data_IF_068445373967
#
_entry.id   IF_068445373967
#
_cell.length_a   1.000
_cell.length_b   1.000
_cell.length_c   1.000
_cell.angle_alpha   90.00
_cell.angle_beta   90.00
_cell.angle_gamma   90.00
#
_symmetry.space_group_name_H-M   'P 1'
#
loop_
_entity.id
_entity.type
_entity.pdbx_description
1 polymer ?
#
# COMPACT_ATOMS: atom_id res chain seq x y z
N UNK A 1 5.72 6.31 28.54
CA UNK A 1 3.79 7.45 28.48
C UNK A 1 3.09 7.85 29.68
N UNK A 2 2.46 8.88 29.75
CA UNK A 2 2.11 8.92 30.77
C UNK A 2 0.86 9.72 30.46
N UNK A 3 -0.73 9.51 31.15
CA UNK A 3 -1.82 9.66 30.76
C UNK A 3 -2.07 10.76 31.51
N UNK A 4 -2.15 12.07 30.48
CA UNK A 4 -2.89 13.29 31.15
C UNK A 4 -3.96 13.42 31.88
N UNK A 5 -4.79 12.59 30.82
CA UNK A 5 -6.26 12.64 31.67
C UNK A 5 -5.98 12.21 33.21
N UNK A 6 -5.59 11.00 33.38
CA UNK A 6 -5.76 10.23 34.83
C UNK A 6 -4.56 10.25 35.73
N UNK A 7 -3.43 11.40 35.20
CA UNK A 7 -2.17 11.46 35.74
C UNK A 7 -2.02 10.62 36.11
N UNK A 8 -0.88 9.35 35.49
CA UNK A 8 -0.89 8.15 35.87
C UNK A 8 0.18 7.31 34.65
N UNK A 9 1.27 7.25 35.29
CA UNK A 9 2.27 6.65 34.57
C UNK A 9 1.44 5.37 34.00
N UNK A 10 1.27 5.43 32.25
CA UNK A 10 0.57 4.74 31.38
C UNK A 10 1.75 3.12 31.22
N UNK A 11 3.32 3.51 30.75
CA UNK A 11 4.41 3.16 30.34
C UNK A 11 5.13 3.77 31.04
N UNK A 12 5.96 2.69 31.49
CA UNK A 12 7.93 2.82 32.22
C UNK A 12 8.61 3.32 30.87
N UNK A 13 10.10 3.28 31.26
CA UNK A 13 10.72 3.58 30.31
C UNK A 13 11.56 2.41 29.90
N UNK A 14 11.29 2.01 29.09
CA UNK A 14 11.36 0.58 28.10
C UNK A 14 12.03 0.85 26.65
N UNK A 15 12.90 0.05 26.69
CA UNK A 15 13.33 0.30 24.97
C UNK A 15 12.06 -0.37 24.21
N UNK A 16 12.30 0.52 22.76
CA UNK A 16 10.90 -0.41 21.70
C UNK A 16 11.86 -0.03 20.51
N UNK A 17 12.28 -1.17 19.96
CA UNK A 17 13.24 -1.17 18.92
C UNK A 17 12.55 -1.38 17.49
N UNK A 18 11.41 -1.46 17.19
CA UNK A 18 10.11 -0.92 16.03
C UNK A 18 9.97 -0.06 15.80
N UNK A 19 10.22 1.36 16.57
CA UNK A 19 10.31 2.66 16.70
C UNK A 19 11.09 3.20 16.00
N UNK A 20 10.92 3.87 14.69
CA UNK A 20 12.03 4.79 14.08
C UNK A 20 11.56 6.38 15.14
N UNK A 21 12.63 7.29 14.78
CA UNK A 21 12.39 8.57 15.27
C UNK A 21 11.67 8.82 13.71
N UNK A 22 11.73 8.90 12.10
CA UNK A 22 10.93 9.19 11.25
C UNK A 22 9.55 8.79 11.55
N UNK A 23 9.44 8.04 12.58
CA UNK A 23 7.32 7.83 12.65
C UNK A 23 7.47 8.77 13.78
N UNK A 24 7.83 9.57 14.33
CA UNK A 24 7.56 10.46 15.15
C UNK A 24 7.31 12.03 14.67
N UNK A 25 5.88 11.90 13.60
CA UNK A 25 5.60 12.92 12.92
C UNK A 25 3.79 13.35 13.42
N UNK A 26 3.41 14.36 13.69
CA UNK A 26 2.32 14.75 13.81
C UNK A 26 1.03 14.14 12.99
N UNK A 27 0.24 13.52 13.01
CA UNK A 27 -1.17 12.77 12.68
C UNK A 27 -0.43 11.66 12.25
N UNK A 28 0.71 10.80 12.37
CA UNK A 28 1.12 9.40 12.24
C UNK A 28 0.72 8.30 13.21
N UNK A 29 0.14 7.24 13.17
CA UNK A 29 -0.34 6.41 13.81
C UNK A 29 0.57 5.08 14.29
N UNK A 30 0.85 5.03 15.51
CA UNK A 30 2.25 3.49 15.42
C UNK A 30 1.65 3.18 16.69
N UNK A 31 1.77 2.20 16.10
CA UNK A 31 1.60 0.83 17.75
C UNK A 31 2.63 0.86 18.69
N UNK A 32 2.25 0.79 19.49
CA UNK A 32 3.37 0.81 20.68
C UNK A 32 2.62 -0.67 21.79
N UNK A 33 3.28 -1.36 21.64
CA UNK A 33 2.56 -2.75 22.82
C UNK A 33 0.97 -3.43 22.66
N UNK A 34 1.08 -3.21 21.12
CA UNK A 34 -0.39 -3.64 20.61
C UNK A 34 -1.47 -2.66 21.11
N UNK A 35 -1.14 -1.15 21.21
CA UNK A 35 -1.68 -0.08 20.82
C UNK A 35 -1.40 0.83 19.86
N UNK A 36 -2.38 1.34 19.38
CA UNK A 36 -2.42 2.02 17.96
C UNK A 36 -2.42 3.63 18.67
N UNK A 37 -1.37 4.16 18.82
CA UNK A 37 -1.57 5.73 19.13
C UNK A 37 -1.56 6.22 18.01
N UNK A 38 -2.22 7.85 18.24
CA UNK A 38 -2.18 8.88 17.20
C UNK A 38 -1.82 10.29 17.77
N UNK A 39 -0.64 10.33 17.02
CA UNK A 39 0.65 11.64 16.92
C UNK A 39 0.12 12.68 17.05
N UNK A 40 -0.81 13.45 17.78
CA UNK A 40 -1.69 14.40 17.74
C UNK A 40 -1.00 16.23 17.69
N UNK A 41 0.57 16.26 18.59
CA UNK A 41 0.72 17.22 18.20
C UNK A 41 2.02 17.06 19.49
N UNK A 42 3.23 17.89 19.14
CA UNK A 42 4.33 17.88 19.61
C UNK A 42 4.29 19.09 21.53
N UNK A 43 4.74 17.97 22.67
CA UNK A 43 4.35 18.30 24.16
C UNK A 43 5.20 19.72 24.03
N UNK A 44 6.42 20.16 23.34
CA UNK A 44 6.85 21.14 23.66
C UNK A 44 7.84 21.86 22.01
N UNK A 45 8.18 23.07 22.25
CA UNK A 45 9.31 23.48 20.86
C UNK A 45 10.45 22.83 20.75
N UNK A 46 11.02 22.40 21.72
CA UNK A 46 12.40 21.67 21.63
C UNK A 46 12.15 20.24 20.74
N UNK A 47 11.14 19.76 21.24
CA UNK A 47 10.75 18.28 20.71
C UNK A 47 10.26 18.71 19.12
N UNK A 48 9.48 19.60 18.94
CA UNK A 48 8.57 20.21 17.43
C UNK A 48 10.23 20.66 16.69
N UNK A 49 11.32 21.29 17.20
CA UNK A 49 12.30 21.59 16.31
C UNK A 49 13.08 20.54 16.37
N UNK A 50 13.46 19.70 17.35
CA UNK A 50 14.16 18.41 16.80
C UNK A 50 13.69 17.11 16.16
N UNK A 51 12.53 16.82 16.31
CA UNK A 51 11.59 15.74 15.46
C UNK A 51 10.76 16.12 15.19
N UNK A 52 9.89 17.28 14.71
CA UNK A 52 9.29 18.08 14.24
C UNK A 52 9.52 17.92 12.45
N UNK A 53 9.46 17.22 12.14
CA UNK A 53 9.77 17.03 10.60
C UNK A 53 8.78 17.83 9.81
N UNK A 54 9.21 18.52 8.83
CA UNK A 54 8.16 19.66 8.32
C UNK A 54 7.35 18.65 7.17
N UNK A 55 6.85 17.36 7.79
CA UNK A 55 6.41 16.57 6.47
C UNK A 55 4.88 16.97 6.02
N UNK A 56 4.72 17.10 4.62
CA UNK A 56 3.75 17.50 4.33
C UNK A 56 3.32 16.51 3.53
N UNK A 57 1.87 16.60 3.22
CA UNK A 57 1.38 15.12 2.38
C UNK A 57 0.89 16.03 1.08
N UNK A 58 1.24 14.94 0.24
CA UNK A 58 1.16 15.13 -1.25
C UNK A 58 0.01 14.38 -2.42
N UNK A 59 -0.55 14.26 -3.21
CA UNK A 59 -0.77 13.42 -4.05
C UNK A 59 -0.09 12.88 -5.38
N UNK A 60 0.62 11.54 -4.92
CA UNK A 60 1.21 11.00 -6.26
C UNK A 60 0.04 10.05 -6.82
N UNK A 61 0.06 10.74 -8.62
CA UNK A 61 -0.97 10.09 -8.75
C UNK A 61 -0.55 9.58 -10.36
N UNK A 62 -0.21 7.77 -10.97
CA UNK A 62 0.12 7.33 -11.53
C UNK A 62 -1.25 7.35 -12.47
N UNK A 63 -1.28 8.15 -14.12
CA UNK A 63 -1.68 8.04 -14.85
C UNK A 63 -1.48 6.45 -15.79
N UNK A 64 -2.99 6.01 -17.00
CA UNK A 64 -3.11 4.95 -17.35
C UNK A 64 -1.80 4.57 -18.15
N UNK A 65 -1.20 5.49 -18.70
CA UNK A 65 -0.21 5.35 -19.56
C UNK A 65 0.68 4.46 -19.18
N UNK A 66 1.01 4.97 -17.75
CA UNK A 66 1.95 4.46 -16.50
C UNK A 66 2.08 3.41 -15.50
N UNK A 67 0.72 2.73 -15.77
CA UNK A 67 0.37 1.68 -14.90
C UNK A 67 0.72 0.42 -14.75
N UNK A 68 1.34 -0.22 -16.11
CA UNK A 68 1.90 -1.45 -16.87
C UNK A 68 3.68 -0.90 -16.07
N UNK A 69 4.18 -0.07 -15.31
CA UNK A 69 5.31 0.20 -14.52
C UNK A 69 5.36 0.97 -13.20
N UNK A 70 3.98 0.66 -12.62
CA UNK A 70 3.74 0.86 -11.32
C UNK A 70 4.63 0.72 -10.15
N UNK A 71 5.26 -0.56 -10.11
CA UNK A 71 6.23 -0.81 -9.54
C UNK A 71 7.48 0.07 -9.29
N UNK A 72 8.07 0.00 -10.44
CA UNK A 72 8.78 1.06 -11.07
C UNK A 72 9.26 2.74 -10.43
N UNK A 73 7.46 3.04 -10.83
CA UNK A 73 7.51 4.46 -10.03
C UNK A 73 7.13 4.26 -8.43
N UNK A 74 6.65 3.45 -7.77
CA UNK A 74 6.73 2.97 -6.86
C UNK A 74 8.18 2.74 -6.19
N UNK A 75 8.78 2.20 -6.48
CA UNK A 75 10.27 2.17 -6.57
C UNK A 75 10.97 3.67 -5.86
N UNK A 76 11.10 4.41 -7.41
CA UNK A 76 11.35 5.78 -7.56
C UNK A 76 10.68 6.84 -6.33
N UNK A 77 9.38 6.60 -5.75
CA UNK A 77 8.60 7.31 -4.83
C UNK A 77 9.68 6.61 -3.46
N UNK A 78 9.56 5.55 -3.38
CA UNK A 78 10.19 5.19 -2.19
C UNK A 78 12.06 5.31 -1.54
N UNK A 79 12.46 5.42 -2.93
CA UNK A 79 13.88 5.15 -2.59
C UNK A 79 14.03 7.08 -2.33
N UNK A 80 12.70 7.91 -2.56
CA UNK A 80 13.52 9.46 -2.45
C UNK A 80 13.27 9.82 -0.89
N UNK A 81 12.38 8.37 -0.05
CA UNK A 81 12.09 9.28 1.40
C UNK A 81 10.91 9.36 1.53
N UNK A 82 10.19 9.06 0.04
CA UNK A 82 8.82 9.17 0.83
C UNK A 82 8.09 8.19 1.50
N UNK A 83 7.22 8.33 2.21
CA UNK A 83 6.07 7.46 2.87
C UNK A 83 5.10 7.26 2.00
N UNK A 84 3.94 6.51 1.80
CA UNK A 84 3.16 5.99 1.23
C UNK A 84 2.06 5.73 2.34
N UNK A 85 1.12 6.49 2.61
CA UNK A 85 0.08 6.31 3.92
C UNK A 85 -0.89 5.64 3.35
N UNK A 86 -1.50 6.31 2.12
CA UNK A 86 -2.57 5.51 1.18
C UNK A 86 -2.28 5.16 -0.21
N UNK A 87 -2.66 4.34 -0.70
CA UNK A 87 -2.85 4.05 -2.07
C UNK A 87 -4.60 3.37 -2.79
N UNK A 88 -4.54 3.78 -3.38
CA UNK A 88 -5.99 3.17 -4.56
C UNK A 88 -5.94 3.09 -5.98
N UNK A 89 -6.53 2.22 -6.43
CA UNK A 89 -6.37 2.16 -7.89
C UNK A 89 -7.69 2.62 -8.15
N UNK A 90 -7.73 3.40 -9.23
CA UNK A 90 -9.47 3.72 -9.44
C UNK A 90 -9.76 4.17 -10.94
N UNK A 91 -10.74 3.90 -11.80
CA UNK A 91 -11.30 4.07 -12.85
C UNK A 91 -11.82 5.43 -12.88
N UNK A 92 -11.77 6.39 -12.99
CA UNK A 92 -12.88 7.47 -13.13
C UNK A 92 -13.47 7.37 -13.96
N UNK A 93 -14.67 8.37 -13.44
CA UNK A 93 -15.57 8.08 -14.77
C UNK A 93 -15.22 9.67 -15.53
N UNK A 94 -16.01 10.21 -16.57
CA UNK A 94 -16.05 11.59 -17.18
C UNK A 94 -16.03 12.88 -16.36
N UNK A 95 -17.25 12.40 -15.21
CA UNK A 95 -17.81 13.15 -14.73
C UNK A 95 -16.56 13.62 -13.34
N UNK A 96 -16.13 12.19 -12.61
CA UNK A 96 -15.00 12.48 -11.72
C UNK A 96 -13.60 13.08 -12.38
N UNK A 97 -13.64 12.58 -13.35
CA UNK A 97 -12.60 13.26 -13.70
C UNK A 97 -12.12 14.82 -14.64
N UNK A 98 -13.67 15.09 -15.33
CA UNK A 98 -13.89 16.88 -14.91
C UNK A 98 -14.13 17.57 -13.59
N UNK A 99 -14.52 17.08 -12.77
CA UNK A 99 -14.69 17.43 -11.44
C UNK A 99 -13.07 18.21 -10.72
N UNK A 100 -12.47 16.34 -10.84
CA UNK A 100 -11.05 16.56 -10.52
C UNK A 100 -10.09 17.68 -11.37
N UNK A 101 -9.86 18.02 -12.71
CA UNK A 101 -9.43 19.24 -13.64
C UNK A 101 -9.97 19.81 -13.98
N UNK A 102 -11.36 20.70 -13.07
CA UNK A 102 -12.11 21.92 -13.45
C UNK A 102 -11.01 22.96 -13.02
N UNK A 103 -10.31 23.57 -12.95
CA UNK A 103 -9.29 24.15 -13.30
C UNK A 103 -8.73 24.12 -14.39
N UNK A 104 -8.62 23.12 -14.82
CA UNK A 104 -8.30 23.28 -16.39
C UNK A 104 -9.54 23.20 -17.32
N UNK A 105 -10.88 23.72 -17.13
CA UNK A 105 -12.04 23.66 -18.34
C UNK A 105 -12.07 24.50 -18.71
N UNK A 106 -10.85 25.52 -19.46
CA UNK A 106 -11.09 26.81 -19.86
C UNK A 106 -9.83 26.47 -20.85
N UNK A 107 -9.11 24.93 -20.73
CA UNK A 107 -7.74 25.23 -21.52
C UNK A 107 -8.31 24.22 -22.58
N UNK A 108 -7.79 24.84 -24.24
CA UNK A 108 -7.86 23.83 -25.18
C UNK A 108 -7.38 22.38 -25.21
N UNK A 109 -6.75 21.63 -24.36
CA UNK A 109 -6.68 20.53 -23.87
C UNK A 109 -6.97 19.81 -23.41
N UNK A 110 -8.09 20.30 -22.66
CA UNK A 110 -9.46 19.94 -21.49
C UNK A 110 -9.79 18.38 -21.78
N UNK A 111 -10.52 18.62 -23.37
CA UNK A 111 -11.45 17.15 -23.48
C UNK A 111 -10.39 16.17 -23.78
N UNK A 112 -9.39 16.51 -24.54
CA UNK A 112 -8.38 15.71 -24.42
C UNK A 112 -8.10 14.67 -22.86
N UNK A 113 -7.54 15.51 -22.26
CA UNK A 113 -6.83 14.96 -20.85
C UNK A 113 -8.37 14.42 -20.50
N UNK A 114 -9.31 14.75 -20.27
CA UNK A 114 -10.29 13.92 -19.93
C UNK A 114 -10.37 12.76 -20.48
N UNK A 115 -10.68 12.93 -21.80
CA UNK A 115 -10.43 11.66 -22.61
C UNK A 115 -9.50 10.38 -21.79
N UNK A 116 -8.29 10.87 -22.02
CA UNK A 116 -6.93 10.54 -21.77
C UNK A 116 -6.97 9.38 -20.13
N UNK A 117 -7.53 10.50 -18.95
CA UNK A 117 -7.74 9.94 -17.39
C UNK A 117 -8.73 8.93 -17.33
N UNK A 118 -10.18 9.05 -18.45
CA UNK A 118 -10.81 8.12 -18.76
C UNK A 118 -10.59 6.38 -19.03
N UNK A 119 -9.72 6.80 -20.08
CA UNK A 119 -9.46 5.56 -20.53
C UNK A 119 -8.72 4.71 -20.61
N UNK A 120 -8.58 4.52 -18.70
CA UNK A 120 -7.52 3.34 -18.12
C UNK A 120 -7.81 3.50 -16.40
N UNK A 121 -7.05 2.63 -15.88
CA UNK A 121 -7.07 3.05 -14.32
C UNK A 121 -6.09 3.85 -14.03
N UNK A 122 -6.22 4.57 -13.14
CA UNK A 122 -4.86 5.33 -12.29
C UNK A 122 -4.58 4.44 -11.08
N UNK A 123 -3.44 4.97 -10.33
CA UNK A 123 -3.17 4.55 -9.26
C UNK A 123 -3.00 5.97 -7.95
N UNK A 124 -3.45 6.72 -7.41
CA UNK A 124 -3.65 7.68 -6.32
C UNK A 124 -3.06 7.30 -5.28
N UNK A 125 -2.14 8.14 -4.43
CA UNK A 125 -0.99 7.86 -3.56
C UNK A 125 -1.27 8.85 -2.76
N UNK A 126 -1.42 8.99 -1.54
CA UNK A 126 -1.44 9.61 -0.47
C UNK A 126 0.69 9.62 -0.03
N UNK A 127 1.43 10.57 -0.15
CA UNK A 127 2.57 10.31 0.01
C UNK A 127 3.36 11.37 0.66
N UNK A 128 3.54 11.05 2.03
CA UNK A 128 4.15 12.19 2.95
C UNK A 128 5.85 12.14 3.21
N UNK A 129 6.54 12.92 3.02
CA UNK A 129 7.89 13.64 3.01
C UNK A 129 8.15 15.14 3.45
N UNK A 130 9.39 15.00 4.06
CA UNK A 130 9.96 16.63 4.25
C UNK A 130 9.76 17.31 2.64
N UNK A 131 9.04 18.56 2.56
CA UNK A 131 8.18 19.84 1.66
C UNK A 131 7.69 18.03 0.56
N UNK A 132 7.07 17.94 0.74
CA UNK A 132 6.34 16.97 -0.08
C UNK A 132 5.83 16.88 -1.15
N UNK A 133 5.17 18.47 -1.32
CA UNK A 133 4.34 18.53 -2.50
C UNK A 133 6.16 19.30 -3.79
N UNK A 134 6.74 20.00 -3.05
CA UNK A 134 8.18 20.46 -3.95
C UNK A 134 9.04 19.42 -4.16
N UNK A 135 9.11 18.36 -3.43
CA UNK A 135 10.40 17.17 -3.29
C UNK A 135 9.25 15.83 -4.85
N UNK A 136 7.92 16.18 -4.61
CA UNK A 136 7.52 15.22 -5.59
C UNK A 136 7.53 15.99 -7.08
N UNK A 137 7.05 17.40 -7.35
CA UNK A 137 7.27 17.94 -8.49
C UNK A 137 9.12 17.72 -9.16
N UNK A 138 9.68 18.05 -8.39
CA UNK A 138 11.13 17.62 -8.58
C UNK A 138 11.03 16.60 -9.26
N UNK A 139 11.16 15.18 -8.47
CA UNK A 139 11.40 13.73 -9.06
C UNK A 139 10.19 13.41 -10.41
N UNK A 140 9.07 14.34 -10.37
CA UNK A 140 8.11 14.11 -11.61
C UNK A 140 8.71 14.87 -12.56
N UNK A 141 9.51 16.04 -12.40
CA UNK A 141 10.28 16.67 -13.65
C UNK A 141 9.30 17.46 -14.55
N UNK A 142 9.50 18.24 -15.28
CA UNK A 142 8.77 18.91 -16.36
C UNK A 142 7.77 18.67 -17.50
N UNK A 143 6.43 19.38 -17.53
CA UNK A 143 4.67 18.71 -17.58
C UNK A 143 5.11 17.99 -18.81
N UNK A 144 5.96 18.56 -19.88
CA UNK A 144 6.60 17.73 -21.36
C UNK A 144 7.32 16.82 -21.13
N UNK A 145 7.12 15.36 -21.44
CA UNK A 145 7.74 14.17 -21.20
C UNK A 145 9.04 14.59 -22.31
N UNK A 146 9.20 15.07 -23.78
CA UNK A 146 10.33 15.52 -24.41
C UNK A 146 10.98 16.45 -23.56
N UNK A 147 11.10 17.55 -22.80
CA UNK A 147 11.49 18.61 -21.92
C UNK A 147 12.44 17.87 -20.94
N UNK A 148 11.53 16.90 -20.28
CA UNK A 148 12.07 16.58 -19.08
C UNK A 148 13.06 15.29 -19.88
N UNK A 149 13.17 14.47 -20.77
CA UNK A 149 14.08 13.98 -21.06
C UNK A 149 15.51 14.84 -21.65
N UNK A 150 15.70 16.27 -21.62
CA UNK A 150 16.52 17.02 -22.17
C UNK A 150 16.79 17.28 -20.44
N UNK A 151 15.77 18.37 -19.82
CA UNK A 151 16.48 18.63 -18.55
C UNK A 151 16.63 17.82 -17.42
N UNK A 152 15.70 16.51 -17.01
CA UNK A 152 16.26 15.62 -15.97
C UNK A 152 15.50 14.23 -16.31
N UNK A 153 16.79 13.84 -17.03
CA UNK A 153 16.92 12.55 -17.72
C UNK A 153 16.26 11.45 -16.58
N UNK A 154 16.39 11.51 -15.43
CA UNK A 154 16.33 10.60 -14.12
C UNK A 154 14.64 10.47 -13.93
N UNK A 155 13.88 11.70 -14.26
CA UNK A 155 12.73 12.27 -13.72
C UNK A 155 11.34 11.15 -14.79
N UNK A 156 10.42 10.96 -13.43
CA UNK A 156 9.51 10.22 -13.87
C UNK A 156 9.08 10.07 -14.95
N UNK A 157 8.66 11.79 -15.27
CA UNK A 157 7.83 11.95 -17.05
C UNK A 157 9.20 11.87 -17.74
N UNK A 158 10.28 11.85 -18.15
CA UNK A 158 11.25 11.39 -19.02
C UNK A 158 11.15 10.06 -19.10
N UNK A 159 11.29 9.44 -17.98
CA UNK A 159 11.14 7.63 -17.90
C UNK A 159 10.23 7.26 -18.67
N UNK A 160 9.29 7.12 -18.31
CA UNK A 160 8.10 6.85 -18.39
C UNK A 160 6.63 7.55 -18.98
N UNK A 161 7.07 9.01 -19.45
CA UNK A 161 5.76 9.80 -20.09
C UNK A 161 6.68 9.95 -21.95
N UNK A 162 5.52 9.65 -22.47
CA UNK A 162 5.31 10.09 -24.00
C UNK A 162 5.48 11.14 -24.33
N UNK A 163 4.37 12.43 -23.84
CA UNK A 163 4.24 13.58 -24.33
C UNK A 163 3.61 14.55 -23.02
N UNK A 164 2.77 15.90 -23.47
CA UNK A 164 2.76 16.44 -22.00
C UNK A 164 1.45 16.13 -22.02
N UNK A 165 0.72 15.28 -22.07
CA UNK A 165 -1.08 14.77 -21.59
C UNK A 165 0.00 13.84 -21.42
N UNK A 166 0.00 12.29 -21.83
CA UNK A 166 0.66 11.52 -21.17
C UNK A 166 1.85 11.02 -20.60
N UNK A 167 2.02 11.89 -19.72
CA UNK A 167 3.35 12.30 -19.08
C UNK A 167 3.52 11.23 -17.93
N UNK A 168 2.65 9.99 -17.47
CA UNK A 168 2.92 8.98 -16.83
C UNK A 168 2.67 9.34 -15.23
N UNK A 169 2.54 10.75 -14.71
CA UNK A 169 1.93 10.97 -13.14
C UNK A 169 1.47 12.17 -13.17
N UNK A 170 1.14 12.75 -12.17
CA UNK A 170 0.44 14.15 -11.88
C UNK A 170 0.98 14.52 -10.36
N UNK A 171 1.16 15.65 -9.94
CA UNK A 171 1.45 15.89 -8.74
C UNK A 171 0.93 17.44 -8.20
N UNK A 172 0.40 17.40 -7.44
CA UNK A 172 -0.01 18.56 -6.90
C UNK A 172 0.78 19.85 -6.89
N UNK A 173 0.09 20.97 -6.97
CA UNK A 173 0.99 22.46 -7.14
C UNK A 173 1.14 23.04 -6.20
N UNK A 174 0.16 22.75 -5.24
CA UNK A 174 0.11 23.37 -3.60
C UNK A 174 0.00 22.68 -2.52
N UNK A 175 0.47 23.09 -1.41
CA UNK A 175 -0.20 22.32 -0.57
C UNK A 175 -1.58 22.42 -0.35
N UNK A 176 -2.44 23.62 -0.82
CA UNK A 176 -3.79 23.91 -0.68
C UNK A 176 -4.37 22.71 -1.44
N UNK A 177 -4.21 22.45 -2.98
CA UNK A 177 -4.18 22.01 -3.95
C UNK A 177 -4.31 19.98 -3.53
N UNK A 178 -2.81 19.63 -3.04
CA UNK A 178 -2.88 18.25 -2.64
C UNK A 178 -3.65 18.31 -1.42
N UNK A 179 -4.27 19.20 0.11
CA UNK A 179 -5.53 18.83 0.41
C UNK A 179 -6.66 18.96 0.06
N UNK A 180 -7.49 19.48 -1.39
CA UNK A 180 -8.04 18.76 -1.71
C UNK A 180 -8.42 17.59 -2.55
N UNK A 181 -7.22 17.63 -3.77
CA UNK A 181 -6.68 16.50 -4.45
C UNK A 181 -7.21 15.05 -3.43
N UNK A 182 -6.47 14.86 -2.31
CA UNK A 182 -6.38 13.64 -1.60
C UNK A 182 -7.97 13.60 -0.95
N UNK A 183 -8.63 14.28 -0.89
CA UNK A 183 -9.86 14.40 0.05
C UNK A 183 -10.44 14.26 -0.93
N UNK A 184 -10.52 14.02 -2.14
CA UNK A 184 -10.87 13.84 -3.53
C UNK A 184 -10.71 12.44 -3.58
N UNK A 185 -10.00 11.85 -3.57
CA UNK A 185 -9.38 10.36 -3.51
C UNK A 185 -9.51 9.27 -2.79
N UNK A 186 -9.67 9.64 -1.55
CA UNK A 186 -8.95 9.53 -0.11
C UNK A 186 -10.36 10.69 1.02
N UNK A 187 -11.33 10.40 1.11
CA UNK A 187 -12.03 11.11 1.98
C UNK A 187 -11.81 11.45 3.18
N UNK A 188 -11.79 12.23 4.20
CA UNK A 188 -11.73 11.99 5.84
C UNK A 188 -13.12 11.56 6.46
N UNK A 189 -14.32 11.79 6.14
CA UNK A 189 -15.19 12.40 6.57
C UNK A 189 -16.49 11.18 6.17
N UNK A 190 -16.66 9.68 5.93
CA UNK A 190 -17.61 9.36 5.17
C UNK A 190 -17.97 9.52 4.09
N UNK A 191 -17.01 10.48 2.58
CA UNK A 191 -17.85 10.11 1.62
C UNK A 191 -17.46 9.58 0.58
N UNK A 192 -17.91 9.28 -0.12
CA UNK A 192 -17.66 8.20 -1.07
C UNK A 192 -16.89 8.72 -1.75
N UNK A 193 -15.36 8.97 -2.19
CA UNK A 193 -14.22 8.87 -3.08
C UNK A 193 -14.38 8.01 -4.84
N UNK A 194 -13.59 8.06 -5.51
CA UNK A 194 -13.85 7.38 -6.69
C UNK A 194 -13.69 5.94 -6.55
N UNK A 195 -14.59 5.06 -7.23
CA UNK A 195 -14.79 3.65 -6.73
C UNK A 195 -13.40 2.46 -7.06
N UNK A 196 -13.15 2.15 -6.44
CA UNK A 196 -12.20 0.97 -6.67
C UNK A 196 -12.52 0.07 -8.03
N UNK A 197 -11.64 -0.23 -8.55
CA UNK A 197 -11.05 -1.19 -10.23
C UNK A 197 -11.36 -2.35 -10.05
N UNK A 198 -11.68 -2.82 -8.76
CA UNK A 198 -11.90 -4.65 -8.29
C UNK A 198 -12.98 -5.31 -9.23
N UNK A 199 -13.08 -6.13 -9.91
CA UNK A 199 -13.78 -6.80 -10.90
C UNK A 199 -14.54 -8.02 -10.15
N UNK A 200 -13.76 -8.52 -9.71
CA UNK A 200 -14.14 -9.84 -8.41
C UNK A 200 -14.88 -11.05 -9.44
N UNK A 201 -13.90 -11.21 -10.50
CA UNK A 201 -14.14 -12.70 -11.54
C UNK A 201 -12.87 -12.80 -12.34
N UNK A 202 -12.94 -14.10 -12.45
CA UNK A 202 -11.70 -14.59 -12.30
C UNK A 202 -10.53 -14.19 -11.93
N UNK A 203 -10.09 -13.87 -10.78
CA UNK A 203 -9.26 -13.26 -9.52
C UNK A 203 -8.69 -13.80 -8.59
N UNK A 204 -7.68 -13.46 -8.10
CA UNK A 204 -7.01 -13.93 -6.68
C UNK A 204 -6.93 -12.69 -5.96
N UNK A 205 -6.38 -12.90 -5.11
CA UNK A 205 -5.83 -11.82 -4.30
C UNK A 205 -4.73 -12.22 -3.44
N UNK A 206 -4.07 -10.76 -3.58
CA UNK A 206 -2.50 -10.91 -2.85
C UNK A 206 -2.28 -9.69 -1.86
N UNK A 207 -2.11 -10.08 -0.93
CA UNK A 207 -1.45 -9.26 0.32
C UNK A 207 -0.15 -8.72 0.72
N UNK A 208 0.39 -7.64 -0.07
CA UNK A 208 1.64 -7.28 0.34
C UNK A 208 1.62 -7.37 2.14
N UNK A 209 2.68 -7.89 2.69
CA UNK A 209 2.48 -7.93 4.22
C UNK A 209 3.30 -6.92 5.15
N UNK A 210 2.72 -6.49 6.05
CA UNK A 210 3.50 -4.84 6.63
C UNK A 210 4.80 -5.09 6.74
N UNK A 211 6.08 -6.25 7.05
CA UNK A 211 7.42 -6.01 7.01
C UNK A 211 7.74 -5.34 5.68
N UNK A 212 7.06 -6.46 4.23
CA UNK A 212 7.31 -5.95 3.09
C UNK A 212 7.19 -4.52 2.65
N UNK A 213 6.28 -3.83 3.22
CA UNK A 213 5.38 -2.76 2.92
C UNK A 213 6.83 -1.49 3.69
N UNK A 214 7.04 -1.70 4.89
CA UNK A 214 7.55 -0.99 5.47
C UNK A 214 8.92 -1.15 5.53
N UNK A 215 9.82 -2.14 4.46
CA UNK A 215 11.16 -2.46 4.28
C UNK A 215 11.14 -1.79 2.66
N UNK A 216 10.00 -0.90 1.99
CA UNK A 216 10.45 -0.70 1.14
C UNK A 216 10.41 -1.55 0.00
N UNK A 217 9.87 -3.08 -0.03
CA UNK A 217 9.89 -3.67 -0.82
C UNK A 217 8.45 -3.78 -1.78
N UNK A 218 7.57 -3.10 -1.52
CA UNK A 218 6.48 -2.78 -2.46
C UNK A 218 6.55 -2.74 -3.70
N UNK A 219 7.34 -1.87 -4.24
CA UNK A 219 7.71 -1.54 -5.06
C UNK A 219 8.30 -2.60 -6.32
N UNK A 220 9.27 -3.30 -5.81
CA UNK A 220 9.87 -4.98 -6.22
C UNK A 220 8.64 -5.58 -6.36
N UNK A 221 7.87 -5.92 -5.45
CA UNK A 221 6.87 -7.09 -5.77
C UNK A 221 6.20 -6.76 -6.43
N UNK A 222 5.56 -5.19 -7.08
CA UNK A 222 4.97 -5.40 -7.80
C UNK A 222 5.70 -5.52 -9.31
N UNK A 223 6.94 -5.19 -9.51
CA UNK A 223 7.52 -5.48 -10.68
C UNK A 223 7.95 -6.89 -10.55
N UNK A 224 8.03 -7.18 -9.65
CA UNK A 224 8.04 -9.08 -9.84
C UNK A 224 6.28 -9.58 -10.89
N UNK A 225 5.78 -9.60 -9.86
CA UNK A 225 3.87 -9.63 -10.43
C UNK A 225 3.77 -9.08 -12.03
N UNK A 226 4.08 -7.68 -12.34
CA UNK A 226 3.85 -7.76 -13.93
C UNK A 226 5.20 -8.10 -14.52
N UNK A 227 6.23 -8.52 -14.14
CA UNK A 227 7.24 -9.20 -15.15
C UNK A 227 7.37 -10.82 -15.38
N UNK A 228 6.06 -11.46 -14.42
CA UNK A 228 6.22 -12.78 -14.46
C UNK A 228 4.60 -12.82 -15.51
N UNK A 229 3.91 -11.52 -15.67
CA UNK A 229 2.88 -11.67 -16.55
C UNK A 229 1.57 -11.62 -15.91
N UNK A 230 1.01 -11.56 -14.55
CA UNK A 230 0.23 -11.09 -14.31
C UNK A 230 -0.88 -9.85 -14.17
N UNK A 231 -1.99 -9.80 -14.39
CA UNK A 231 -2.52 -8.44 -14.79
C UNK A 231 -2.96 -7.86 -13.22
N UNK A 232 -2.55 -6.67 -12.93
CA UNK A 232 -3.10 -6.14 -11.45
C UNK A 232 -3.69 -5.47 -11.55
N UNK A 233 -5.44 -5.34 -11.64
CA UNK A 233 -6.35 -5.29 -11.96
C UNK A 233 -7.15 -4.11 -10.63
N UNK A 234 -6.46 -4.22 -9.34
CA UNK A 234 -7.08 -3.42 -8.37
C UNK A 234 -5.79 -3.82 -7.16
N UNK A 235 -6.10 -2.24 -6.22
CA UNK A 235 -4.88 -2.29 -5.36
C UNK A 235 -5.24 -1.14 -4.60
N UNK A 236 -5.49 -1.65 -3.18
CA UNK A 236 -5.84 -0.79 -1.94
C UNK A 236 -4.49 -1.05 -0.92
N UNK A 237 -4.38 -0.24 -0.14
CA UNK A 237 -3.72 0.08 1.27
C UNK A 237 -4.69 -0.02 2.37
N UNK A 238 -4.13 -0.74 3.20
CA UNK A 238 -5.53 -1.13 4.52
C UNK A 238 -4.34 -1.24 5.84
N UNK A 239 -4.84 -0.80 6.80
CA UNK A 239 -4.53 -1.86 8.00
C UNK A 239 -5.12 -2.43 8.89
N UNK A 240 -4.91 -3.61 9.03
CA UNK A 240 -5.81 -4.54 9.45
C UNK A 240 -6.11 -5.00 10.88
N UNK A 241 -7.06 -4.78 11.34
CA UNK A 241 -7.68 -4.81 12.96
C UNK A 241 -7.44 -6.30 13.84
N UNK A 242 -6.87 -6.26 14.61
CA UNK A 242 -7.11 -7.81 15.31
C UNK A 242 -7.86 -8.94 15.07
N UNK A 243 -9.36 -8.29 15.43
CA UNK A 243 -10.42 -9.19 15.04
C UNK A 243 -10.89 -9.91 13.66
N UNK A 244 -10.59 -8.86 13.14
CA UNK A 244 -10.25 -9.16 11.46
C UNK A 244 -9.01 -9.85 10.86
N UNK A 245 -8.01 -9.71 11.21
CA UNK A 245 -6.85 -10.54 10.83
C UNK A 245 -7.01 -11.71 11.81
N UNK A 246 -7.66 -12.46 12.72
CA UNK A 246 -8.06 -13.60 13.55
C UNK A 246 -9.22 -14.42 12.85
N UNK A 247 -9.96 -13.34 12.04
CA UNK A 247 -11.24 -14.26 11.16
C UNK A 247 -10.02 -14.54 9.60
N UNK A 248 -9.90 -13.65 8.97
CA UNK A 248 -9.05 -13.78 7.76
C UNK A 248 -7.68 -15.19 8.14
N UNK A 249 -7.51 -15.27 9.19
CA UNK A 249 -6.49 -16.55 9.26
C UNK A 249 -6.79 -17.89 10.13
N UNK A 250 -8.98 -17.33 10.52
CA UNK A 250 -9.21 -18.30 10.85
C UNK A 250 -9.15 -20.16 10.34
N UNK A 251 -8.95 -20.54 9.47
CA UNK A 251 -8.51 -21.85 8.98
C UNK A 251 -7.57 -21.82 9.57
N UNK A 252 -6.57 -21.37 10.23
CA UNK A 252 -5.23 -21.85 10.15
C UNK A 252 -4.53 -22.06 11.86
N UNK A 253 -5.91 -22.00 12.15
CA UNK A 253 -6.30 -21.49 14.35
C UNK A 253 -6.16 -23.22 14.88
N UNK A 254 -5.36 -23.18 15.40
CA UNK A 254 -4.86 -24.78 15.78
C UNK A 254 -4.20 -25.62 15.09
N UNK A 255 -4.12 -25.63 14.09
CA UNK A 255 -3.25 -25.84 12.60
C UNK A 255 -1.65 -25.73 12.94
N UNK A 256 -1.52 -24.31 12.63
CA UNK A 256 -0.42 -23.53 12.42
C UNK A 256 0.02 -23.38 14.08
N UNK A 257 1.67 -23.94 14.40
CA UNK A 257 1.83 -23.10 15.68
C UNK A 257 2.16 -21.84 15.48
N UNK A 258 2.85 -20.83 14.34
CA UNK A 258 3.05 -19.62 14.39
C UNK A 258 1.52 -18.80 14.10
N UNK A 259 0.44 -19.29 14.80
CA UNK A 259 -0.74 -18.58 14.26
C UNK A 259 -0.59 -17.07 14.86
N UNK A 260 -0.19 -17.40 15.92
CA UNK A 260 -0.27 -16.07 16.67
C UNK A 260 0.49 -14.88 16.15
N UNK A 261 1.33 -15.52 15.53
CA UNK A 261 3.08 -14.60 15.32
C UNK A 261 2.18 -13.86 13.79
N UNK A 262 1.68 -14.85 12.85
CA UNK A 262 0.54 -14.24 11.64
C UNK A 262 -0.16 -13.27 11.64
N UNK A 263 -0.92 -13.30 12.77
CA UNK A 263 -1.70 -12.53 13.25
C UNK A 263 -1.36 -11.48 13.85
N UNK A 264 -0.46 -11.35 14.60
CA UNK A 264 0.30 -10.39 15.29
C UNK A 264 1.28 -9.57 14.09
N UNK A 265 1.75 -10.38 13.42
CA UNK A 265 2.47 -9.23 11.70
C UNK A 265 1.57 -8.37 10.98
N UNK A 266 0.89 -9.46 10.63
CA UNK A 266 -0.49 -8.77 9.84
C UNK A 266 -1.54 -7.76 10.43
N UNK A 267 -1.46 -7.19 12.09
CA UNK A 267 -2.02 -6.22 12.52
C UNK A 267 -0.27 -4.92 12.59
N UNK A 268 0.41 -5.48 12.46
CA UNK A 268 2.07 -4.75 12.48
C UNK A 268 1.91 -3.40 12.20
N UNK A 269 0.89 -3.11 10.47
CA UNK A 269 0.78 -2.04 10.45
C UNK A 269 0.35 -2.37 8.94
N UNK A 270 0.69 -1.17 7.70
CA UNK A 270 0.50 -0.97 6.66
C UNK A 270 0.14 -2.16 5.79
N UNK A 271 -0.79 -2.42 4.98
CA UNK A 271 -0.67 -3.89 4.37
C UNK A 271 -1.22 -3.44 2.49
N UNK A 272 -0.98 -4.24 1.57
CA UNK A 272 -1.05 -3.81 0.26
C UNK A 272 -1.92 -4.78 -0.33
N UNK A 273 -3.15 -4.79 -0.54
CA UNK A 273 -4.00 -5.69 -1.31
C UNK A 273 -4.12 -5.19 -2.71
N UNK A 274 -4.04 -6.47 -3.78
CA UNK A 274 -3.87 -6.46 -4.79
C UNK A 274 -5.01 -7.42 -5.24
N UNK A 275 -5.65 -7.28 -6.30
CA UNK A 275 -6.38 -8.30 -7.22
C UNK A 275 -5.51 -8.34 -8.41
N UNK A 276 -5.25 -9.59 -8.67
CA UNK A 276 -4.93 -10.27 -9.66
C UNK A 276 -5.53 -11.37 -10.55
N UNK A 277 -6.05 -10.91 -11.95
CA UNK A 277 -7.05 -11.62 -12.72
C UNK A 277 -6.24 -12.33 -13.45
N UNK A 278 -6.68 -13.33 -14.32
CA UNK A 278 -5.87 -14.29 -15.48
C UNK A 278 -6.54 -15.41 -15.14
N UNK A 279 -6.09 -16.21 -16.24
CA UNK A 279 -6.79 -17.40 -16.59
C UNK A 279 -6.23 -18.78 -15.09
N UNK A 280 -6.64 -18.96 -14.47
CA UNK A 280 -6.24 -20.19 -13.57
C UNK A 280 -5.26 -19.28 -12.53
N UNK A 281 -5.43 -18.00 -12.12
CA UNK A 281 -5.09 -17.01 -11.00
C UNK A 281 -4.48 -17.56 -10.03
N UNK A 282 -5.11 -18.30 -9.29
CA UNK A 282 -4.92 -18.95 -7.81
C UNK A 282 -3.69 -19.72 -8.04
N UNK A 283 -4.12 -21.06 -9.14
CA UNK A 283 -3.25 -21.76 -9.00
C UNK A 283 -2.05 -20.97 -9.41
N UNK A 284 -1.93 -20.36 -10.78
CA UNK A 284 -0.26 -19.46 -10.93
C UNK A 284 0.49 -18.69 -9.90
N UNK A 285 -0.80 -18.01 -9.13
CA UNK A 285 -0.06 -17.13 -8.56
C UNK A 285 1.08 -17.80 -7.15
N UNK A 286 -0.17 -18.65 -6.53
CA UNK A 286 0.70 -19.58 -5.77
C UNK A 286 2.19 -20.34 -6.24
N UNK A 287 2.10 -20.63 -7.70
CA UNK A 287 3.08 -21.63 -7.95
C UNK A 287 4.28 -20.41 -8.17
N UNK A 288 3.99 -19.01 -8.98
CA UNK A 288 5.08 -18.06 -8.38
C UNK A 288 5.43 -17.58 -6.95
N UNK A 289 4.65 -17.43 -6.13
CA UNK A 289 5.12 -16.92 -4.91
C UNK A 289 5.93 -18.09 -4.26
N UNK A 290 5.09 -19.25 -4.21
CA UNK A 290 6.01 -20.30 -3.92
C UNK A 290 5.50 -20.78 -2.26
N UNK A 291 5.90 -21.66 -2.04
CA UNK A 291 5.20 -22.10 -0.98
C UNK A 291 5.20 -21.00 0.60
N UNK A 292 4.26 -20.76 1.62
CA UNK A 292 3.47 -20.03 2.20
C UNK A 292 4.80 -20.29 3.31
N UNK A 293 5.02 -21.56 3.71
CA UNK A 293 6.11 -21.93 4.60
C UNK A 293 7.72 -22.11 3.56
N UNK A 294 8.34 -21.02 3.21
CA UNK A 294 9.15 -21.33 2.64
C UNK A 294 9.97 -22.34 2.05
N UNK A 295 9.73 -23.70 3.15
CA UNK A 295 10.43 -24.56 3.34
C UNK A 295 9.77 -25.80 3.24
N UNK A 296 8.45 -26.10 2.67
CA UNK A 296 7.40 -27.23 2.72
C UNK A 296 7.42 -27.62 1.62
N UNK A 297 8.00 -28.53 0.61
CA UNK A 297 7.01 -29.64 -0.26
C UNK A 297 7.66 -31.21 0.28
N UNK A 298 7.35 -32.19 0.76
CA UNK A 298 8.22 -33.78 0.64
C UNK A 298 6.94 -34.32 0.95
N UNK A 299 6.42 -35.43 -0.02
CA UNK A 299 5.85 -36.70 0.34
C UNK A 299 6.35 -37.57 1.64
N UNK A 300 5.45 -38.32 1.86
CA UNK A 300 5.40 -38.57 3.11
C UNK A 300 6.12 -39.54 4.09
N UNK A 301 7.33 -39.80 3.61
CA UNK A 301 8.69 -40.16 4.27
C UNK A 301 9.93 -39.65 4.36
N UNK A 302 10.03 -39.16 5.23
CA UNK A 302 11.28 -38.64 6.24
C UNK A 302 11.12 -37.28 7.04
N UNK A 303 10.39 -37.65 8.15
CA UNK A 303 9.71 -36.77 9.13
C UNK A 303 10.78 -37.05 10.25
N UNK A 304 11.98 -36.36 10.60
CA UNK A 304 12.75 -36.72 12.13
C UNK A 304 13.77 -35.82 12.13
N UNK A 305 14.57 -34.92 11.25
CA UNK A 305 15.48 -33.74 11.74
C UNK A 305 15.23 -32.35 10.55
N UNK A 306 15.34 -31.48 11.49
CA UNK A 306 15.63 -30.15 10.63
C UNK A 306 14.52 -29.47 11.02
N UNK A 307 14.64 -28.86 12.58
CA UNK A 307 14.14 -27.75 13.15
C UNK A 307 15.20 -26.17 12.71
N UNK A 308 14.68 -25.72 11.45
CA UNK A 308 15.53 -23.99 12.13
C UNK A 308 16.46 -23.86 10.90
N UNK A 309 16.30 -23.45 9.82
CA UNK A 309 16.61 -22.51 9.07
C UNK A 309 15.55 -21.67 7.58
N UNK A 310 16.32 -20.54 7.27
CA UNK A 310 15.38 -20.08 6.39
C UNK A 310 16.19 -20.02 5.06
N UNK A 311 17.13 -21.16 5.10
CA UNK A 311 18.04 -20.87 4.05
C UNK A 311 17.33 -22.40 2.95
N UNK A 312 16.56 -23.31 3.12
CA UNK A 312 16.10 -24.28 2.28
C UNK A 312 15.21 -23.90 1.54
N UNK A 313 14.25 -22.78 1.52
CA UNK A 313 13.08 -22.22 0.49
C UNK A 313 13.77 -21.84 -0.47
N UNK A 314 15.34 -21.42 -0.43
CA UNK A 314 16.26 -20.90 -1.54
C UNK A 314 16.87 -21.75 -2.22
N UNK A 315 17.04 -23.08 -1.69
CA UNK A 315 17.71 -23.90 -2.33
C UNK A 315 16.78 -24.70 -3.07
N UNK A 316 15.37 -25.36 -2.58
CA UNK A 316 14.41 -25.80 -3.60
C UNK A 316 13.84 -24.79 -4.79
N UNK A 317 13.65 -23.75 -4.14
CA UNK A 317 12.81 -22.72 -5.64
C UNK A 317 13.17 -21.65 -5.62
N UNK A 318 14.79 -20.77 -5.61
CA UNK A 318 15.01 -19.72 -5.55
C UNK A 318 15.03 -18.79 -5.79
N UNK A 319 13.95 -19.00 -7.76
CA UNK A 319 12.74 -18.08 -8.38
C UNK A 319 12.00 -17.33 -8.02
N UNK A 320 11.25 -18.40 -6.84
CA UNK A 320 10.34 -17.46 -6.29
C UNK A 320 9.98 -16.42 -5.29
N UNK A 321 8.69 -15.60 -5.09
CA UNK A 321 8.63 -14.04 -4.52
C UNK A 321 9.25 -14.60 -2.85
N UNK A 322 8.33 -15.63 -2.38
CA UNK A 322 8.68 -15.60 -1.29
C UNK A 322 10.25 -15.91 -0.91
N UNK A 323 10.75 -16.50 -1.89
CA UNK A 323 12.30 -17.43 -1.67
C UNK A 323 13.20 -15.82 -1.63
N UNK A 324 12.81 -14.85 -2.45
CA UNK A 324 13.81 -13.80 -2.79
C UNK A 324 13.45 -12.64 -1.81
N UNK A 325 11.94 -12.73 -1.59
CA UNK A 325 11.64 -11.66 -0.81
C UNK A 325 11.35 -11.24 0.43
N UNK A 326 11.24 -12.90 1.19
CA UNK A 326 10.58 -13.26 2.68
C UNK A 326 11.81 -13.38 3.50
N UNK A 327 11.81 -12.90 4.65
CA UNK A 327 12.51 -13.24 5.65
C UNK A 327 12.43 -14.85 6.50
N UNK A 328 10.95 -14.56 6.71
CA UNK A 328 10.52 -15.79 8.12
C UNK A 328 9.26 -16.26 7.39
N UNK A 329 9.06 -18.09 8.20
CA UNK A 329 8.21 -18.12 7.65
C UNK A 329 6.55 -17.01 7.90
N UNK A 330 6.61 -16.10 9.25
CA UNK A 330 5.43 -15.34 8.94
C UNK A 330 5.94 -13.67 8.27
N UNK A 331 7.57 -13.40 8.18
CA UNK A 331 7.42 -12.50 7.50
C UNK A 331 7.92 -13.05 5.95
N UNK A 332 6.87 -13.34 5.28
CA UNK A 332 7.00 -14.07 3.95
C UNK A 332 6.93 -13.30 3.10
N UNK A 333 7.21 -11.74 2.90
CA UNK A 333 6.53 -11.27 1.97
C UNK A 333 5.13 -10.76 1.37
N UNK A 334 4.62 -11.90 1.25
CA UNK A 334 3.82 -12.13 0.43
C UNK A 334 2.57 -13.09 0.70
N UNK A 335 1.00 -12.68 1.37
CA UNK A 335 0.11 -13.81 1.85
C UNK A 335 -0.50 -13.92 0.12
N UNK A 336 -1.00 -15.06 -0.28
CA UNK A 336 -1.87 -15.33 -1.72
C UNK A 336 -2.79 -16.23 -1.64
N UNK A 337 -3.96 -16.27 -1.87
CA UNK A 337 -5.05 -17.03 -1.31
C UNK A 337 -4.95 -18.64 -1.48
N UNK A 338 -5.40 -19.36 -0.62
CA UNK A 338 -4.94 -20.87 -0.59
C UNK A 338 -6.62 -21.66 -1.76
N UNK A 339 -7.76 -21.32 -1.60
CA UNK A 339 -8.14 -22.09 -2.51
C UNK A 339 -9.20 -20.64 -3.37
N UNK A 340 -9.79 -21.57 -4.70
CA UNK A 340 -10.18 -20.63 -5.86
C UNK A 340 -11.47 -20.20 -5.51
N UNK A 341 -12.21 -20.54 -4.84
CA UNK A 341 -13.41 -20.05 -3.76
C UNK A 341 -13.61 -19.11 -2.65
N UNK A 342 -11.92 -18.85 -2.15
CA UNK A 342 -11.64 -18.31 -0.70
C UNK A 342 -11.47 -16.64 -1.72
N UNK A 343 -10.62 -16.51 -2.85
CA UNK A 343 -10.53 -15.37 -3.25
C UNK A 343 -11.73 -14.29 -3.15
N UNK A 344 -12.75 -15.10 -3.35
CA UNK A 344 -14.02 -13.58 -3.27
C UNK A 344 -14.09 -13.53 -2.13
N UNK A 345 -13.75 -14.30 -0.59
CA UNK A 345 -14.11 -13.68 0.51
C UNK A 345 -12.83 -13.03 1.45
N UNK A 346 -12.17 -13.88 1.13
CA UNK A 346 -10.50 -13.26 1.65
C UNK A 346 -10.09 -11.88 0.72
N UNK A 347 -10.38 -11.47 -0.14
CA UNK A 347 -9.36 -10.27 -0.84
C UNK A 347 -10.79 -9.30 -1.37
N UNK A 348 -12.08 -9.91 -0.86
CA UNK A 348 -13.04 -8.64 -1.12
C UNK A 348 -14.15 -7.62 -0.08
N UNK A 349 -13.83 -8.60 1.30
CA UNK A 349 -14.04 -8.06 2.66
C UNK A 349 -13.13 -7.00 2.88
N UNK A 350 -11.66 -6.71 2.28
CA UNK A 350 -10.69 -5.68 2.29
C UNK A 350 -10.88 -4.71 1.55
N UNK A 351 -11.06 -5.12 0.17
CA UNK A 351 -11.16 -3.99 -0.55
C UNK A 351 -12.49 -3.23 -0.75
N UNK A 352 -13.34 -4.29 -0.40
CA UNK A 352 -15.04 -3.78 -0.44
C UNK A 352 -14.96 -3.08 0.63
N UNK A 353 -14.66 -3.29 1.88
CA UNK A 353 -15.05 -2.62 2.90
C UNK A 353 -14.54 -1.21 2.85
N UNK A 354 -12.66 -1.35 2.25
CA UNK A 354 -11.95 -0.34 2.80
C UNK A 354 -12.81 0.81 1.92
N UNK A 355 -13.49 0.35 0.47
CA UNK A 355 -14.61 1.83 0.03
C UNK A 355 -15.76 1.92 0.95
N UNK A 356 -16.40 1.33 1.81
CA UNK A 356 -17.45 1.59 2.05
C UNK A 356 -17.24 2.26 3.79
N UNK A 357 -16.17 2.20 4.27
CA UNK A 357 -15.91 2.28 5.66
C UNK A 357 -14.86 3.61 5.92
N UNK A 358 -16.00 4.36 6.52
CA UNK A 358 -15.10 4.84 7.84
C UNK A 358 -16.43 5.82 8.29
N UNK A 359 -17.61 4.50 7.66
CA UNK A 359 -19.00 4.72 8.88
C UNK A 359 -18.58 3.47 10.21
N UNK A 360 -18.67 3.84 10.86
CA UNK A 360 -18.84 3.34 12.48
C UNK A 360 -19.64 2.12 11.85
N UNK A 361 -19.48 0.52 11.95
CA UNK A 361 -20.56 -0.20 12.36
C UNK A 361 -20.99 -0.17 13.86
N UNK A 362 -21.99 0.42 13.37
CA UNK A 362 -22.99 0.81 14.73
C UNK A 362 -22.76 -0.73 15.08
N UNK A 363 -22.43 -1.15 16.39
CA UNK A 363 -22.39 -2.23 17.27
C UNK A 363 -23.68 -1.52 17.67
N UNK A 364 -24.96 -2.22 17.67
CA UNK A 364 -26.41 -2.28 17.66
C UNK A 364 -26.09 -2.27 19.33
N UNK A 365 -26.29 -1.42 19.90
CA UNK A 365 -26.69 -1.17 21.73
C UNK A 365 -27.08 -2.56 21.97
N UNK A 366 -26.40 -3.06 23.33
CA UNK A 366 -26.52 -3.54 23.86
C UNK A 366 -25.85 -3.50 25.49
N UNK A 367 -26.91 -2.33 26.09
CA UNK A 367 -26.49 -1.87 27.69
C UNK A 367 -26.25 -3.11 28.44
N UNK A 368 -25.22 -2.86 28.80
CA UNK A 368 -25.00 -3.69 30.44
C UNK A 368 -24.08 -2.36 30.88
#
# INVERSE_FOLDING_TARGET
MYDLKNHRVFLRRTKYEELRKEDLYVGNKINVFSRLLHIVDYGDQFTARKVGSKKEKTLAMIKPDAVAKLGSIIEAILDTGFIITKAKMVLLSRKEAMDFYSEHQSKSFFSDLIGFMTSGPIVALEVIGDDAVASWRKLLGPTNSCTARSESPGSIRARFGSDGTKNAAHGSDSIASAARELEFFFPSSGGRGPKNTARFTDCTCCIIKPHAVSEGLTGKILNEILSAGFDITAMQMFTMEKANAEEFYEIYKGVVAEYNEMVAELCSGPCVALEICQTDAPQRLREFCGPADPLFNFPRVQLFLFTRNTEIARHLRPKTLRAHLGKTKVKNAVHCTDLPDDAVLEGMGEIGKAGEDSVSLQASSISI
#
